data_IF_548391146592
#
_entry.id   IF_548391146592
#
_cell.length_a   1.000
_cell.length_b   1.000
_cell.length_c   1.000
_cell.angle_alpha   90.00
_cell.angle_beta   90.00
_cell.angle_gamma   90.00
#
_symmetry.space_group_name_H-M   'P 1'
#
loop_
_entity.id
_entity.type
_entity.pdbx_description
1 polymer ?
#
# COMPACT_ATOMS: atom_id res chain seq x y z
N UNK A 1 -53.30 -39.03 30.83
CA UNK A 1 -51.92 -39.18 31.01
C UNK A 1 -51.94 -38.95 32.42
N UNK A 2 -50.89 -39.92 33.66
CA UNK A 2 -51.20 -39.83 35.01
C UNK A 2 -50.12 -38.97 35.48
N UNK A 3 -50.15 -37.58 35.52
CA UNK A 3 -49.14 -36.60 36.20
C UNK A 3 -48.27 -37.22 37.60
N UNK A 4 -49.65 -38.25 38.24
CA UNK A 4 -49.17 -38.43 39.97
C UNK A 4 -48.27 -39.58 39.71
N UNK A 5 -48.46 -40.50 38.89
CA UNK A 5 -46.85 -41.18 38.58
C UNK A 5 -45.43 -40.96 38.49
N UNK A 6 -45.79 -39.85 37.88
CA UNK A 6 -44.41 -39.17 37.30
C UNK A 6 -43.80 -38.46 38.72
N UNK A 7 -44.56 -37.87 39.26
CA UNK A 7 -44.10 -37.32 40.81
C UNK A 7 -43.65 -38.54 41.69
N UNK A 8 -44.72 -39.18 41.48
CA UNK A 8 -43.73 -40.34 43.03
C UNK A 8 -42.71 -40.72 42.59
N UNK A 9 -42.30 -41.30 41.20
CA UNK A 9 -40.97 -41.96 40.59
C UNK A 9 -39.94 -40.31 40.32
N UNK A 10 -39.99 -39.25 40.19
CA UNK A 10 -39.10 -37.80 40.89
C UNK A 10 -38.41 -38.10 41.70
N UNK A 11 -40.28 -38.30 43.26
CA UNK A 11 -39.75 -38.42 44.30
C UNK A 11 -38.91 -39.55 44.91
N UNK A 12 -39.15 -40.59 44.70
CA UNK A 12 -38.45 -41.60 45.06
C UNK A 12 -36.77 -41.62 44.57
N UNK A 13 -36.67 -40.92 42.96
CA UNK A 13 -35.07 -40.81 42.51
C UNK A 13 -34.65 -40.10 43.41
N UNK A 14 -34.87 -38.75 43.64
CA UNK A 14 -34.44 -37.76 44.89
C UNK A 14 -34.26 -37.84 45.99
N UNK A 15 -35.50 -39.27 46.60
CA UNK A 15 -34.35 -39.92 47.83
C UNK A 15 -33.61 -40.65 47.61
N UNK A 16 -33.64 -41.30 46.96
CA UNK A 16 -32.27 -42.42 46.45
C UNK A 16 -31.21 -42.32 47.36
N UNK A 17 -30.72 -42.88 47.96
CA UNK A 17 -29.50 -42.55 49.08
C UNK A 17 -27.91 -42.43 47.95
N UNK A 18 -28.24 -43.37 47.14
CA UNK A 18 -26.98 -43.22 45.97
C UNK A 18 -27.29 -41.91 45.23
N UNK A 19 -28.14 -41.26 44.57
CA UNK A 19 -29.31 -39.85 44.20
C UNK A 19 -28.21 -38.90 44.95
N UNK A 20 -29.20 -39.34 45.72
CA UNK A 20 -28.23 -37.87 47.27
C UNK A 20 -26.73 -37.83 47.13
N UNK A 21 -25.90 -38.60 47.25
CA UNK A 21 -24.51 -38.87 47.52
C UNK A 21 -23.90 -38.25 45.78
N UNK A 22 -24.40 -38.76 44.72
CA UNK A 22 -24.18 -37.35 43.25
C UNK A 22 -24.53 -36.77 43.44
N UNK A 23 -25.55 -36.25 43.94
CA UNK A 23 -26.35 -34.56 44.01
C UNK A 23 -25.46 -33.67 45.08
N UNK A 24 -24.85 -34.25 46.19
CA UNK A 24 -23.66 -34.05 47.28
C UNK A 24 -22.36 -33.22 46.64
N UNK A 25 -21.99 -34.62 45.98
CA UNK A 25 -20.48 -34.76 45.03
C UNK A 25 -20.53 -33.73 44.13
N UNK A 26 -21.84 -33.83 43.34
CA UNK A 26 -22.00 -32.51 42.13
C UNK A 26 -21.70 -30.89 43.25
N UNK A 27 -23.07 -30.94 44.08
CA UNK A 27 -23.09 -29.51 44.88
C UNK A 27 -21.74 -29.47 45.56
N UNK A 28 -20.72 -30.40 45.89
CA UNK A 28 -19.11 -29.68 46.36
C UNK A 28 -18.37 -29.54 45.27
N UNK A 29 -18.52 -29.84 44.20
CA UNK A 29 -17.64 -29.86 42.72
C UNK A 29 -18.00 -28.38 42.81
N UNK A 30 -19.17 -28.27 42.20
CA UNK A 30 -19.70 -26.87 42.26
C UNK A 30 -19.06 -25.55 42.81
N UNK A 31 -19.28 -25.53 44.38
CA UNK A 31 -19.32 -24.94 45.49
C UNK A 31 -17.43 -24.89 45.34
N UNK A 32 -16.44 -26.45 45.61
CA UNK A 32 -15.18 -26.03 45.03
C UNK A 32 -14.77 -25.13 43.78
N UNK A 33 -15.02 -25.44 42.83
CA UNK A 33 -15.08 -24.84 41.59
C UNK A 33 -15.35 -23.31 41.64
N UNK A 34 -16.22 -23.02 42.59
CA UNK A 34 -16.97 -21.04 42.78
C UNK A 34 -15.67 -20.71 44.07
N UNK A 35 -14.89 -21.28 44.81
CA UNK A 35 -14.33 -21.30 45.55
C UNK A 35 -12.32 -20.89 44.93
N UNK A 36 -12.37 -21.84 43.98
CA UNK A 36 -11.18 -21.79 43.43
C UNK A 36 -11.12 -20.55 42.41
N UNK A 37 -12.32 -20.70 41.80
CA UNK A 37 -12.70 -19.11 40.96
C UNK A 37 -12.52 -17.81 41.58
N UNK A 38 -13.14 -17.95 42.67
CA UNK A 38 -13.03 -16.86 43.37
C UNK A 38 -11.65 -16.54 43.89
N UNK A 39 -10.68 -17.20 44.16
CA UNK A 39 -9.57 -17.01 44.49
C UNK A 39 -8.85 -15.65 43.54
N UNK A 40 -9.53 -16.50 42.47
CA UNK A 40 -8.99 -15.69 41.01
C UNK A 40 -9.49 -14.26 40.77
N UNK A 41 -10.55 -14.55 41.48
CA UNK A 41 -11.52 -12.87 41.53
C UNK A 41 -11.21 -11.97 42.49
N UNK A 42 -10.47 -12.64 43.71
CA UNK A 42 -10.05 -11.95 44.96
C UNK A 42 -8.28 -11.28 44.88
N UNK A 43 -8.05 -11.31 43.44
CA UNK A 43 -6.67 -10.60 43.50
C UNK A 43 -7.02 -9.35 43.07
N UNK A 44 -6.88 -8.77 44.54
CA UNK A 44 -7.42 -7.14 44.38
C UNK A 44 -6.55 -6.76 42.72
N UNK A 45 -7.52 -6.05 42.08
CA UNK A 45 -7.26 -5.43 40.64
C UNK A 45 -6.41 -4.47 41.11
N UNK A 46 -4.84 -4.27 40.39
CA UNK A 46 -4.06 -2.82 40.61
C UNK A 46 -4.92 -1.96 40.31
N UNK A 47 -5.97 -2.16 39.32
CA UNK A 47 -6.37 -0.73 38.64
C UNK A 47 -7.79 -0.56 39.10
N UNK A 48 -8.74 0.13 39.12
CA UNK A 48 -9.88 0.51 39.84
C UNK A 48 -10.08 1.63 38.52
N UNK A 49 -11.19 1.59 37.47
CA UNK A 49 -11.45 2.55 36.62
C UNK A 49 -10.53 3.45 36.09
N UNK A 50 -9.35 2.56 35.64
CA UNK A 50 -8.17 2.64 34.99
C UNK A 50 -7.47 3.42 35.30
N UNK A 51 -7.42 3.61 36.99
CA UNK A 51 -6.25 4.20 37.56
C UNK A 51 -5.82 3.02 38.79
N UNK A 52 -4.04 3.37 38.68
CA UNK A 52 -3.49 2.41 39.80
C UNK A 52 -4.05 2.82 41.20
N UNK A 53 -4.34 1.77 41.91
CA UNK A 53 -4.90 2.19 43.16
C UNK A 53 -3.22 2.31 44.03
N UNK A 54 -2.27 1.72 43.31
CA UNK A 54 -0.66 1.93 43.94
C UNK A 54 0.29 1.58 43.19
N UNK A 55 1.61 2.47 44.18
CA UNK A 55 2.68 2.12 43.45
C UNK A 55 2.75 0.61 42.42
N UNK A 56 3.54 0.44 41.45
CA UNK A 56 4.08 -0.46 41.19
C UNK A 56 5.59 -0.89 40.24
N UNK A 57 6.35 -1.60 41.01
CA UNK A 57 7.55 -1.25 40.51
C UNK A 57 8.33 -2.39 40.18
N UNK A 58 8.82 -2.46 38.98
CA UNK A 58 9.52 -3.33 37.98
C UNK A 58 10.44 -4.24 38.82
N UNK A 59 10.11 -5.92 38.73
CA UNK A 59 10.66 -6.97 39.97
C UNK A 59 11.67 -7.30 39.30
N UNK A 60 11.76 -7.29 37.83
CA UNK A 60 12.64 -7.55 37.00
C UNK A 60 12.55 -6.77 35.45
N UNK A 61 13.50 -6.66 34.55
CA UNK A 61 14.11 -5.87 33.65
C UNK A 61 12.91 -6.43 32.66
N UNK A 62 11.75 -5.47 32.24
CA UNK A 62 10.62 -5.77 31.11
C UNK A 62 10.74 -4.92 29.21
N UNK A 63 10.73 -5.54 28.54
CA UNK A 63 10.63 -4.88 27.20
C UNK A 63 9.43 -5.03 27.00
N UNK A 64 8.41 -3.60 26.52
CA UNK A 64 7.08 -3.22 26.47
C UNK A 64 7.30 -3.06 24.85
N UNK A 65 6.10 -3.32 24.05
CA UNK A 65 6.00 -2.84 22.63
C UNK A 65 5.37 -0.98 22.86
N UNK A 66 6.01 -0.08 22.37
CA UNK A 66 4.82 0.90 21.97
C UNK A 66 4.25 1.08 20.63
N UNK A 67 2.92 0.11 21.09
CA UNK A 67 1.91 0.22 19.89
C UNK A 67 1.58 1.65 18.87
N UNK A 68 1.04 2.29 20.10
CA UNK A 68 0.86 4.26 19.18
C UNK A 68 2.02 4.62 18.94
N UNK A 69 2.92 4.66 19.37
CA UNK A 69 4.39 5.29 18.74
C UNK A 69 4.64 4.57 17.16
N UNK A 70 4.69 3.40 17.77
CA UNK A 70 4.64 2.50 16.56
C UNK A 70 3.74 2.59 15.18
N UNK A 71 2.77 2.59 15.43
CA UNK A 71 1.35 2.77 14.13
C UNK A 71 1.94 3.99 13.75
N UNK A 72 2.24 5.29 14.61
CA UNK A 72 2.14 6.44 14.38
C UNK A 72 3.30 6.66 13.21
N UNK A 73 4.44 6.14 13.78
CA UNK A 73 5.68 6.22 12.89
C UNK A 73 5.13 5.56 11.57
N UNK A 74 4.82 4.08 11.68
CA UNK A 74 4.22 3.18 10.27
C UNK A 74 3.51 4.44 9.48
N UNK A 75 2.12 4.82 9.75
CA UNK A 75 1.84 6.01 8.97
C UNK A 75 2.21 7.18 8.48
N UNK A 76 3.53 7.69 9.11
CA UNK A 76 4.36 8.75 8.99
C UNK A 76 5.52 8.07 7.35
N UNK A 77 5.66 7.01 7.91
CA UNK A 77 6.76 6.17 6.64
C UNK A 77 5.75 6.03 5.82
N UNK A 78 4.90 5.78 5.69
CA UNK A 78 3.42 5.50 4.28
C UNK A 78 3.56 6.63 4.06
N UNK A 79 3.09 7.56 4.39
CA UNK A 79 3.31 9.33 3.72
C UNK A 79 4.08 9.62 3.10
N UNK A 80 5.41 9.16 3.31
CA UNK A 80 6.84 9.56 2.72
C UNK A 80 6.80 8.63 1.48
N UNK A 81 6.36 7.76 1.00
CA UNK A 81 6.50 7.29 -0.01
C UNK A 81 5.80 7.68 -1.27
N UNK A 82 6.67 8.20 -2.21
CA UNK A 82 6.02 8.91 -3.56
C UNK A 82 5.19 7.62 -4.20
N UNK A 83 4.58 8.27 -5.42
CA UNK A 83 3.58 7.45 -6.09
C UNK A 83 4.30 6.88 -7.37
N UNK A 84 3.85 5.57 -6.95
CA UNK A 84 4.69 4.53 -8.48
C UNK A 84 3.90 5.22 -9.51
N UNK A 85 4.66 5.23 -10.28
CA UNK A 85 4.35 5.96 -11.75
C UNK A 85 4.56 4.63 -12.69
N UNK A 86 3.41 4.16 -14.21
CA UNK A 86 3.72 3.04 -14.87
C UNK A 86 3.36 3.94 -15.80
N UNK A 87 4.18 3.66 -17.40
CA UNK A 87 3.80 3.75 -18.07
C UNK A 87 2.30 3.41 -18.63
N UNK A 88 1.53 4.42 -19.40
CA UNK A 88 -0.18 4.25 -19.86
C UNK A 88 0.46 3.06 -21.00
N UNK A 89 -0.43 2.19 -21.46
CA UNK A 89 -0.54 1.89 -22.39
C UNK A 89 -0.99 2.78 -24.03
N UNK A 90 -0.16 3.33 -24.50
CA UNK A 90 -0.53 4.87 -25.54
C UNK A 90 -0.91 4.31 -26.84
N UNK A 91 -1.55 3.90 -26.96
CA UNK A 91 -1.76 3.38 -28.62
C UNK A 91 -2.29 4.88 -29.48
N UNK A 92 -2.44 5.64 -28.70
CA UNK A 92 -3.06 7.47 -29.32
C UNK A 92 -1.47 7.86 -29.86
N UNK A 93 -0.75 7.42 -29.09
CA UNK A 93 1.00 7.98 -29.84
C UNK A 93 1.61 7.46 -30.67
N UNK A 94 1.39 6.09 -30.73
CA UNK A 94 1.78 5.32 -32.12
C UNK A 94 0.24 5.90 -33.13
N UNK A 95 -0.65 5.81 -32.70
CA UNK A 95 -1.63 6.26 -33.97
C UNK A 95 -1.06 7.81 -34.85
N UNK A 96 -1.12 8.58 -34.03
CA UNK A 96 -0.32 10.08 -34.18
C UNK A 96 0.82 9.65 -34.83
N UNK A 97 1.53 9.19 -35.06
CA UNK A 97 3.10 8.98 -35.73
C UNK A 97 2.47 8.23 -37.35
N UNK A 98 1.59 7.23 -37.14
CA UNK A 98 0.96 6.74 -38.59
C UNK A 98 0.45 7.87 -38.80
N UNK A 99 -0.54 8.78 -38.11
CA UNK A 99 -0.67 10.25 -38.57
C UNK A 99 -0.30 11.02 -39.83
N UNK A 100 1.10 11.32 -38.84
CA UNK A 100 2.47 11.87 -39.56
C UNK A 100 2.77 11.41 -40.77
N UNK A 101 3.00 10.20 -40.70
CA UNK A 101 3.78 9.58 -41.67
C UNK A 101 2.14 9.82 -42.54
N UNK A 102 1.33 9.20 -42.31
CA UNK A 102 0.45 9.47 -43.95
C UNK A 102 0.37 10.47 -44.22
N UNK A 103 0.46 11.62 -43.51
CA UNK A 103 0.28 13.37 -44.37
C UNK A 103 1.83 13.45 -44.87
N UNK A 104 2.79 13.25 -44.33
CA UNK A 104 3.81 13.29 -45.26
C UNK A 104 3.68 12.48 -46.15
N UNK A 105 3.62 11.25 -46.41
CA UNK A 105 3.48 10.05 -47.85
C UNK A 105 2.55 11.51 -48.74
N UNK A 106 1.48 11.79 -48.25
CA UNK A 106 0.21 12.49 -49.26
C UNK A 106 0.74 13.56 -49.92
N UNK A 107 1.29 14.21 -49.03
CA UNK A 107 1.97 15.79 -49.51
C UNK A 107 2.85 15.77 -50.36
N UNK A 108 3.77 14.23 -50.05
CA UNK A 108 4.99 14.06 -51.01
C UNK A 108 4.45 13.73 -52.51
N UNK A 109 3.00 12.44 -52.29
CA UNK A 109 2.38 12.45 -54.00
C UNK A 109 1.53 13.32 -54.75
N UNK A 110 1.11 15.14 -54.21
CA UNK A 110 0.64 15.99 -54.64
C UNK A 110 1.40 16.22 -55.91
N UNK A 111 0.60 16.63 -56.94
CA UNK A 111 1.52 17.21 -58.35
C UNK A 111 1.14 18.92 -57.90
N UNK A 112 1.74 19.70 -57.18
CA UNK A 112 2.41 20.78 -56.74
C UNK A 112 3.74 21.24 -56.67
N UNK A 113 4.26 22.19 -57.11
CA UNK A 113 5.67 22.96 -56.95
C UNK A 113 5.96 22.26 -55.27
N UNK A 114 7.58 21.87 -55.60
CA UNK A 114 8.17 21.71 -54.12
C UNK A 114 7.76 22.61 -53.41
N UNK A 115 8.12 23.92 -53.32
CA UNK A 115 7.78 25.15 -52.35
C UNK A 115 6.21 25.10 -51.71
N UNK A 116 5.49 25.00 -52.55
CA UNK A 116 4.19 24.54 -51.80
C UNK A 116 3.80 23.32 -50.92
N UNK A 117 4.92 22.01 -51.36
CA UNK A 117 5.14 21.25 -50.59
C UNK A 117 6.18 21.21 -48.78
N UNK A 118 7.16 21.90 -49.42
CA UNK A 118 7.89 22.18 -48.46
C UNK A 118 7.05 23.39 -47.40
N UNK A 119 6.15 24.14 -47.70
CA UNK A 119 5.31 24.67 -46.86
C UNK A 119 4.56 24.18 -46.40
N UNK A 120 3.81 23.30 -47.21
CA UNK A 120 2.61 22.14 -46.20
C UNK A 120 3.26 21.52 -45.20
N UNK A 121 4.68 20.64 -45.54
CA UNK A 121 5.51 19.79 -44.49
C UNK A 121 5.40 20.59 -43.57
N UNK A 122 5.92 22.31 -43.49
CA UNK A 122 6.84 22.62 -42.55
C UNK A 122 5.34 23.45 -41.21
N UNK A 123 4.06 23.06 -41.39
CA UNK A 123 2.98 23.58 -40.90
C UNK A 123 2.86 21.76 -40.28
N UNK A 124 3.48 21.00 -40.37
CA UNK A 124 3.44 19.75 -39.35
C UNK A 124 4.36 19.12 -38.46
N UNK A 125 5.70 20.62 -38.41
CA UNK A 125 6.55 20.29 -37.63
C UNK A 125 6.58 21.78 -36.77
N UNK A 126 6.20 21.88 -35.53
CA UNK A 126 6.74 22.82 -34.61
C UNK A 126 7.78 22.56 -33.74
N UNK A 127 9.03 23.16 -34.46
CA UNK A 127 10.25 23.06 -33.77
C UNK A 127 11.06 24.40 -34.00
N UNK A 128 11.65 24.83 -32.30
CA UNK A 128 12.03 26.03 -32.20
C UNK A 128 13.24 25.76 -32.78
N UNK A 129 14.43 24.72 -33.31
CA UNK A 129 15.49 25.41 -34.16
C UNK A 129 15.09 24.79 -35.83
N UNK A 130 15.63 25.73 -36.65
CA UNK A 130 14.93 26.19 -37.75
C UNK A 130 15.41 25.69 -38.73
N UNK A 131 17.21 25.36 -38.28
CA UNK A 131 17.83 24.28 -38.99
C UNK A 131 17.52 23.00 -38.55
N UNK A 132 17.55 22.66 -37.77
CA UNK A 132 16.65 21.38 -37.69
C UNK A 132 15.74 20.77 -38.54
N UNK A 133 14.97 21.91 -38.17
CA UNK A 133 13.29 22.03 -39.02
C UNK A 133 13.43 21.83 -40.77
N UNK A 134 14.76 22.42 -41.30
CA UNK A 134 15.19 22.57 -42.40
C UNK A 134 15.61 21.71 -43.09
N UNK A 135 16.37 20.97 -42.19
CA UNK A 135 17.09 19.62 -42.59
C UNK A 135 16.13 18.48 -42.60
N UNK A 136 14.85 18.45 -41.86
CA UNK A 136 13.77 17.38 -41.57
C UNK A 136 13.11 17.73 -42.72
N UNK A 137 12.63 18.79 -43.35
CA UNK A 137 11.60 19.12 -44.31
C UNK A 137 12.42 18.45 -45.38
N UNK A 138 14.08 19.28 -45.65
CA UNK A 138 14.59 18.55 -47.24
C UNK A 138 14.48 17.45 -47.15
N UNK A 139 15.08 16.46 -46.14
CA UNK A 139 15.46 15.40 -45.78
C UNK A 139 13.67 14.25 -46.15
N UNK A 140 12.89 14.71 -45.80
CA UNK A 140 11.70 14.09 -45.86
C UNK A 140 10.68 14.09 -47.45
N UNK A 141 11.63 15.51 -48.17
CA UNK A 141 10.93 15.96 -49.46
C UNK A 141 12.28 15.14 -50.73
N UNK A 142 13.05 14.91 -50.21
CA UNK A 142 14.39 14.42 -51.11
C UNK A 142 14.60 13.19 -51.27
N UNK A 143 14.46 12.18 -49.98
CA UNK A 143 15.08 11.21 -49.54
C UNK A 143 13.91 9.98 -50.61
N UNK A 144 14.38 8.98 -50.97
CA UNK A 144 13.90 7.95 -51.61
C UNK A 144 12.70 7.18 -50.79
N UNK A 145 11.59 6.34 -51.07
CA UNK A 145 10.49 5.87 -50.34
C UNK A 145 10.94 4.84 -49.58
N UNK A 146 12.07 4.15 -49.83
CA UNK A 146 12.71 3.10 -49.19
C UNK A 146 13.30 3.49 -47.82
N UNK A 147 14.21 4.87 -48.27
CA UNK A 147 14.91 5.38 -47.19
C UNK A 147 13.73 6.11 -46.24
N UNK A 148 13.03 6.77 -46.42
CA UNK A 148 11.98 7.12 -45.44
C UNK A 148 10.75 6.28 -44.85
N UNK A 149 10.64 4.35 -45.56
CA UNK A 149 10.11 3.39 -44.93
C UNK A 149 11.09 3.07 -43.68
N UNK A 150 12.37 2.99 -43.69
CA UNK A 150 13.35 2.42 -43.07
C UNK A 150 13.89 3.80 -41.40
N UNK A 151 13.53 5.18 -42.08
CA UNK A 151 13.10 6.05 -40.94
C UNK A 151 12.30 5.85 -40.41
N UNK A 152 11.12 5.91 -40.20
CA UNK A 152 9.57 5.55 -39.83
C UNK A 152 9.32 4.48 -39.50
N UNK A 153 10.13 3.15 -40.06
CA UNK A 153 10.08 1.74 -38.80
C UNK A 153 10.95 1.74 -37.61
N UNK A 154 12.86 2.71 -37.48
CA UNK A 154 13.40 3.12 -36.72
C UNK A 154 12.93 3.84 -35.65
N UNK A 155 11.73 4.82 -36.43
CA UNK A 155 11.16 5.88 -35.44
C UNK A 155 9.97 5.50 -34.39
N UNK A 156 9.10 3.84 -35.12
CA UNK A 156 8.43 3.35 -34.02
C UNK A 156 8.78 2.58 -33.29
N UNK A 157 10.28 2.01 -33.63
CA UNK A 157 10.94 1.39 -32.60
C UNK A 157 11.21 1.97 -31.43
N UNK A 158 12.11 3.39 -31.76
CA UNK A 158 12.54 3.92 -30.95
C UNK A 158 11.50 4.80 -29.82
N UNK A 159 10.57 5.05 -30.61
CA UNK A 159 8.88 5.16 -30.24
C UNK A 159 8.88 4.47 -29.34
N UNK A 160 7.82 3.01 -29.50
CA UNK A 160 8.17 1.89 -28.64
C UNK A 160 9.21 1.77 -27.25
N UNK A 161 10.49 2.02 -27.29
CA UNK A 161 11.54 2.10 -25.99
C UNK A 161 11.00 3.16 -25.62
N UNK A 162 10.71 4.75 -25.98
CA UNK A 162 10.96 6.04 -25.36
C UNK A 162 9.52 5.23 -24.39
N UNK A 163 8.21 4.54 -25.05
CA UNK A 163 6.87 4.67 -24.35
C UNK A 163 7.33 4.06 -23.22
N UNK A 164 7.69 3.07 -23.33
CA UNK A 164 8.53 1.69 -21.93
C UNK A 164 9.03 2.07 -21.18
N UNK A 165 10.00 3.40 -21.51
CA UNK A 165 10.88 4.25 -20.21
C UNK A 165 9.50 4.75 -19.60
N UNK A 166 8.91 5.26 -20.43
CA UNK A 166 8.10 6.47 -19.96
C UNK A 166 8.60 8.15 -19.93
N UNK A 167 7.40 8.98 -19.79
CA UNK A 167 7.98 10.24 -19.95
C UNK A 167 7.00 11.11 -19.07
N UNK A 168 8.15 11.58 -18.05
CA UNK A 168 6.86 12.75 -16.87
C UNK A 168 6.44 13.68 -17.16
N UNK A 169 5.37 14.34 -17.22
CA UNK A 169 5.24 16.16 -17.38
C UNK A 169 6.50 16.71 -16.87
N UNK A 170 7.45 16.45 -16.15
CA UNK A 170 8.33 17.20 -15.79
C UNK A 170 9.92 17.12 -16.52
N UNK A 171 9.62 16.02 -17.63
CA UNK A 171 10.45 15.89 -18.50
C UNK A 171 10.32 16.33 -19.84
N UNK A 172 8.94 16.31 -20.21
CA UNK A 172 8.47 17.30 -21.27
C UNK A 172 8.78 18.93 -21.08
N UNK A 173 8.01 19.62 -19.85
CA UNK A 173 8.53 20.84 -19.81
C UNK A 173 9.58 20.96 -19.64
N UNK A 174 10.99 20.30 -19.02
CA UNK A 174 12.11 20.75 -18.83
C UNK A 174 12.97 20.95 -20.53
N UNK A 175 12.33 20.62 -21.43
CA UNK A 175 12.38 19.74 -23.28
C UNK A 175 13.29 19.02 -22.70
N UNK A 176 13.65 17.80 -21.99
CA UNK A 176 14.02 16.84 -22.22
C UNK A 176 13.80 15.58 -23.12
N UNK A 177 13.59 15.79 -23.91
CA UNK A 177 12.82 14.88 -24.70
C UNK A 177 13.73 14.61 -26.10
N UNK A 178 14.37 15.88 -26.22
CA UNK A 178 15.62 15.34 -27.10
C UNK A 178 16.61 14.31 -26.63
N UNK A 179 16.71 14.74 -25.05
CA UNK A 179 17.47 13.61 -24.93
C UNK A 179 17.33 11.85 -24.68
N UNK A 180 15.69 12.33 -23.97
CA UNK A 180 14.64 10.66 -23.99
C UNK A 180 15.52 10.12 -25.26
N UNK A 181 14.64 10.76 -26.46
CA UNK A 181 14.76 9.85 -27.91
C UNK A 181 16.35 9.13 -27.70
N UNK A 182 17.44 10.33 -27.55
CA UNK A 182 18.93 9.39 -28.11
C UNK A 182 18.80 8.51 -26.94
N UNK A 183 18.69 8.49 -25.87
CA UNK A 183 18.98 7.21 -24.83
C UNK A 183 18.17 6.24 -25.02
N UNK A 184 16.58 6.39 -26.01
CA UNK A 184 16.20 5.52 -26.56
C UNK A 184 16.55 4.69 -28.32
N UNK A 185 17.48 5.70 -28.64
CA UNK A 185 17.34 5.16 -29.80
C UNK A 185 17.91 3.70 -30.03
N UNK A 186 17.00 3.04 -31.29
CA UNK A 186 17.97 1.94 -31.63
C UNK A 186 19.39 1.73 -32.37
N UNK A 187 20.10 1.09 -32.09
CA UNK A 187 21.11 0.53 -33.29
C UNK A 187 21.29 0.49 -34.47
N UNK A 188 22.49 1.06 -35.15
CA UNK A 188 22.44 1.69 -36.23
C UNK A 188 21.65 3.00 -36.95
N UNK A 189 21.55 3.90 -36.13
CA UNK A 189 20.92 4.73 -36.87
C UNK A 189 21.92 6.09 -37.29
N UNK A 190 22.05 6.09 -38.76
CA UNK A 190 22.78 7.05 -38.57
C UNK A 190 22.61 8.47 -38.39
N UNK A 191 23.53 9.75 -38.17
CA UNK A 191 24.09 11.00 -37.72
C UNK A 191 22.08 11.79 -38.32
N UNK A 192 22.35 11.20 -39.88
CA UNK A 192 21.12 12.30 -40.71
C UNK A 192 19.96 11.48 -40.55
N UNK A 193 19.83 10.55 -40.05
CA UNK A 193 18.29 9.78 -39.38
C UNK A 193 18.31 9.72 -38.07
N UNK A 194 19.06 9.98 -37.25
CA UNK A 194 19.01 10.83 -35.90
C UNK A 194 18.04 11.79 -35.86
N UNK A 195 18.59 12.91 -36.28
CA UNK A 195 17.85 14.45 -36.52
C UNK A 195 16.50 14.44 -37.13
N UNK A 196 16.35 13.18 -38.23
CA UNK A 196 14.90 12.87 -38.53
C UNK A 196 13.94 12.41 -37.73
N UNK A 197 14.56 11.51 -37.06
CA UNK A 197 13.60 10.50 -35.99
C UNK A 197 13.40 11.26 -35.05
N UNK A 198 14.72 12.35 -34.13
CA UNK A 198 13.86 13.66 -32.90
C UNK A 198 13.16 14.48 -34.02
N UNK A 199 13.21 14.62 -34.55
CA UNK A 199 12.08 15.49 -35.69
C UNK A 199 10.72 15.25 -35.51
N UNK A 200 10.53 14.03 -36.14
CA UNK A 200 9.53 13.45 -36.68
C UNK A 200 8.73 12.54 -34.72
N UNK A 201 9.24 12.17 -33.96
CA UNK A 201 9.57 11.84 -32.66
C UNK A 201 8.96 13.41 -31.61
N UNK A 202 9.50 14.46 -32.01
CA UNK A 202 9.54 15.46 -30.88
C UNK A 202 8.10 15.95 -31.20
N UNK A 203 7.29 15.43 -32.55
CA UNK A 203 5.70 16.14 -32.98
C UNK A 203 4.64 15.08 -32.24
N UNK A 204 5.17 14.34 -31.81
CA UNK A 204 4.49 12.75 -31.36
C UNK A 204 4.14 12.73 -29.45
N UNK A 205 5.32 12.65 -29.12
CA UNK A 205 5.58 12.41 -27.66
C UNK A 205 4.82 13.43 -26.99
N UNK A 206 4.69 12.72 -25.98
CA UNK A 206 3.58 13.87 -25.41
C UNK A 206 3.55 12.81 -23.29
N UNK A 207 3.51 13.18 -22.66
CA UNK A 207 3.47 12.30 -21.48
C UNK A 207 2.82 11.31 -21.00
N UNK A 208 3.23 9.86 -20.38
CA UNK A 208 2.90 8.72 -20.50
C UNK A 208 2.59 7.86 -19.25
N UNK A 209 3.53 8.74 -18.27
CA UNK A 209 3.37 8.07 -17.57
C UNK A 209 2.16 8.67 -16.16
N UNK A 210 1.45 7.18 -15.59
CA UNK A 210 0.10 7.37 -14.74
C UNK A 210 0.64 7.04 -13.58
N UNK A 211 -0.17 7.81 -12.47
CA UNK A 211 -0.16 6.69 -11.14
C UNK A 211 -1.02 5.74 -11.51
N UNK A 212 0.09 4.58 -11.16
CA UNK A 212 -0.16 3.50 -10.69
C UNK A 212 -0.63 2.84 -9.03
N UNK A 213 -1.85 3.64 -8.81
CA UNK A 213 -2.48 3.71 -7.25
C UNK A 213 -2.29 2.33 -6.78
N UNK A 214 -2.54 0.83 -7.59
CA UNK A 214 -1.90 -0.48 -6.64
C UNK A 214 -0.30 -0.74 -6.53
N UNK A 215 0.27 -0.04 -7.23
CA UNK A 215 1.36 -0.29 -6.90
C UNK A 215 1.93 0.73 -6.07
N UNK A 216 1.19 1.60 -5.69
CA UNK A 216 1.65 2.54 -4.81
C UNK A 216 1.53 2.23 -3.40
N UNK A 217 -0.32 1.80 -3.05
CA UNK A 217 -0.73 1.06 -1.71
C UNK A 217 -0.03 0.07 -1.07
N UNK A 218 0.92 -1.12 -2.38
CA UNK A 218 1.86 -1.50 -2.40
C UNK A 218 3.28 -1.28 -1.54
N UNK A 219 3.72 -0.07 -1.91
CA UNK A 219 4.79 0.52 -1.86
C UNK A 219 4.59 0.91 0.17
N UNK A 220 3.60 1.61 -0.28
CA UNK A 220 2.70 2.05 1.02
C UNK A 220 3.14 0.78 2.45
N UNK A 221 2.61 0.06 2.11
CA UNK A 221 2.45 -1.17 3.21
C UNK A 221 3.63 -2.35 3.04
N UNK A 222 4.62 -1.90 2.38
CA UNK A 222 5.84 -2.35 2.16
C UNK A 222 6.79 -1.62 3.51
N UNK A 223 6.59 0.01 3.19
CA UNK A 223 7.08 1.03 4.00
C UNK A 223 6.52 0.47 5.60
N UNK A 224 5.33 0.40 5.61
CA UNK A 224 4.50 0.15 7.20
C UNK A 224 4.86 -0.91 7.68
N UNK A 225 5.60 -1.96 6.78
CA UNK A 225 5.47 -3.30 7.17
C UNK A 225 7.47 -3.38 7.38
N UNK A 226 7.78 -2.51 7.31
CA UNK A 226 9.70 -2.74 7.59
C UNK A 226 9.95 -1.71 8.58
N UNK A 227 9.27 -0.98 8.83
CA UNK A 227 9.03 -0.32 10.44
C UNK A 227 9.20 -1.23 11.68
N UNK A 228 10.46 -1.24 12.39
CA UNK A 228 10.53 -1.77 13.82
C UNK A 228 9.70 -1.63 14.78
N UNK A 229 8.75 -2.27 15.63
CA UNK A 229 8.47 -2.17 16.64
C UNK A 229 9.35 -0.89 17.47
N UNK A 230 8.25 -0.27 18.32
CA UNK A 230 9.30 0.80 18.99
C UNK A 230 8.84 -0.03 20.69
N UNK A 231 10.32 -0.28 21.14
CA UNK A 231 10.24 -0.80 22.40
C UNK A 231 10.70 0.21 23.26
N UNK A 232 9.91 -0.82 24.78
CA UNK A 232 10.22 0.22 25.84
C UNK A 232 11.20 -0.68 26.96
N UNK A 233 12.23 -0.67 27.02
CA UNK A 233 13.13 -1.14 28.48
C UNK A 233 12.44 -0.35 29.43
N UNK A 234 12.31 -1.02 30.51
CA UNK A 234 11.55 -1.19 32.35
C UNK A 234 12.56 -1.47 33.05
N UNK A 235 13.38 -0.59 33.68
CA UNK A 235 14.45 -1.45 34.26
C UNK A 235 14.23 -2.00 35.94
N UNK A 236 14.55 -3.50 36.40
CA UNK A 236 14.66 -3.56 38.04
C UNK A 236 14.46 -2.75 38.86
N UNK A 237 13.41 -2.40 39.28
CA UNK A 237 13.39 -1.40 40.11
C UNK A 237 12.97 -0.08 40.04
N UNK A 238 12.60 0.33 38.21
CA UNK A 238 11.49 1.75 38.02
C UNK A 238 10.21 1.00 38.63
N UNK A 239 9.51 2.41 38.48
CA UNK A 239 8.38 2.40 38.74
C UNK A 239 7.49 2.48 37.13
N UNK A 240 6.28 1.52 37.02
CA UNK A 240 5.47 0.52 35.93
C UNK A 240 4.98 2.04 36.17
N UNK A 241 3.67 2.49 37.39
CA UNK A 241 2.69 2.90 37.55
C UNK A 241 2.68 3.87 38.66
N UNK A 242 2.35 4.78 39.31
CA UNK A 242 2.27 5.46 39.94
C UNK A 242 0.83 5.29 40.57
N UNK A 243 0.73 5.02 42.12
CA UNK A 243 -0.81 5.56 42.73
C UNK A 243 -1.32 6.94 42.25
N UNK A 244 -2.86 6.97 41.80
CA UNK A 244 -3.95 7.64 41.36
C UNK A 244 -3.14 7.93 39.56
N UNK A 245 -2.41 7.29 38.86
CA UNK A 245 -2.53 7.66 37.68
C UNK A 245 -3.28 7.01 37.00
N UNK A 246 -3.57 7.57 35.68
CA UNK A 246 -3.68 6.55 34.78
C UNK A 246 -3.19 5.17 34.03
N UNK A 247 -3.50 4.13 34.12
CA UNK A 247 -3.08 2.94 33.01
C UNK A 247 -3.47 3.11 31.48
N UNK A 248 -2.70 3.55 30.97
CA UNK A 248 -2.55 3.28 29.79
C UNK A 248 -2.35 2.35 29.49
N UNK A 249 -2.66 1.66 27.73
CA UNK A 249 -2.53 0.22 27.29
C UNK A 249 -0.56 -0.08 27.78
N UNK A 250 -0.07 0.69 27.50
CA UNK A 250 1.50 0.67 27.11
C UNK A 250 1.75 0.04 29.15
N UNK A 251 1.20 0.82 29.66
CA UNK A 251 1.84 0.72 31.43
C UNK A 251 0.75 -0.89 31.60
N UNK A 252 -0.64 -1.01 30.68
CA UNK A 252 -0.75 -1.84 31.11
C UNK A 252 -0.31 -3.69 30.81
N UNK A 253 0.42 -3.16 29.53
CA UNK A 253 0.79 -4.69 29.17
C UNK A 253 2.50 -4.89 30.15
N UNK A 254 3.00 -3.64 30.27
CA UNK A 254 4.02 -3.83 31.48
C UNK A 254 3.61 -4.56 32.42
N UNK A 255 2.53 -3.71 33.10
CA UNK A 255 2.13 -4.73 34.22
C UNK A 255 1.90 -6.09 33.92
N UNK A 256 1.37 -6.76 33.08
CA UNK A 256 1.00 -7.98 32.86
C UNK A 256 2.40 -8.77 32.80
N UNK A 257 3.21 -8.26 31.38
CA UNK A 257 4.33 -8.86 31.92
C UNK A 257 4.97 -8.73 33.29
N UNK A 258 5.04 -7.91 34.19
CA UNK A 258 5.73 -8.05 35.45
C UNK A 258 4.92 -8.86 36.14
N UNK A 259 4.04 -9.76 35.44
CA UNK A 259 2.81 -10.61 36.60
C UNK A 259 1.35 -10.28 37.54
N UNK A 260 1.72 -9.01 37.41
CA UNK A 260 0.31 -8.75 37.93
C UNK A 260 -0.95 -8.51 37.21
N UNK A 261 -1.99 -9.37 37.83
CA UNK A 261 -3.10 -9.04 37.03
C UNK A 261 -3.56 -7.91 36.96
N UNK A 262 -3.80 -7.94 35.66
CA UNK A 262 -4.67 -6.54 35.37
C UNK A 262 -5.95 -6.66 34.25
N UNK A 263 -7.12 -7.27 35.64
CA UNK A 263 -8.25 -7.53 35.21
C UNK A 263 -9.51 -6.13 35.10
N UNK A 264 -9.74 -6.08 33.90
CA UNK A 264 -10.82 -5.32 33.72
C UNK A 264 -11.98 -6.40 33.92
N UNK A 265 -12.84 -5.86 34.86
CA UNK A 265 -14.25 -6.79 34.86
C UNK A 265 -15.14 -6.72 33.09
N UNK A 266 -14.81 -8.04 32.83
CA UNK A 266 -15.55 -8.31 31.50
C UNK A 266 -16.83 -8.59 32.33
N UNK A 267 -18.00 -7.94 31.90
CA UNK A 267 -19.45 -8.32 32.53
C UNK A 267 -19.48 -8.66 31.70
N UNK A 268 -19.65 -9.58 30.27
CA UNK A 268 -19.73 -10.22 29.47
C UNK A 268 -19.80 -11.57 29.78
N UNK A 269 -18.45 -11.75 30.85
CA UNK A 269 -17.79 -13.17 31.00
C UNK A 269 -17.95 -13.55 32.26
N UNK A 270 -18.85 -12.49 33.12
CA UNK A 270 -20.02 -13.20 34.33
C UNK A 270 -20.87 -13.33 33.75
N UNK A 271 -21.81 -12.92 32.88
CA UNK A 271 -22.99 -13.09 32.29
C UNK A 271 -23.04 -14.61 31.98
N UNK A 272 -21.75 -14.39 30.92
CA UNK A 272 -21.86 -16.29 30.52
C UNK A 272 -21.67 -17.30 31.11
N UNK A 273 -20.84 -16.64 32.87
CA UNK A 273 -21.10 -17.72 33.55
C UNK A 273 -22.33 -18.04 34.32
N UNK A 274 -22.94 -17.06 34.56
CA UNK A 274 -24.19 -16.76 35.09
C UNK A 274 -25.22 -17.67 34.21
N UNK A 275 -25.13 -17.29 33.07
CA UNK A 275 -25.82 -18.28 32.06
C UNK A 275 -26.14 -19.93 31.51
N UNK A 276 -24.54 -19.68 32.51
CA UNK A 276 -24.16 -21.55 32.31
C UNK A 276 -24.36 -22.53 33.87
N UNK A 277 -24.36 -21.51 34.92
CA UNK A 277 -24.94 -22.30 35.98
C UNK A 277 -25.96 -22.24 36.23
#
# INVERSE_FOLDING_TARGET
>A
MNNRGFLITLKEFFTSTQTIKVLAFLGFTIIMTAIISSQNFFFQSIIENGISKKDVIAQKTLTVIDVKRTEQHKKEVAQKVDYVLTPAEDDFIKTNLDTLQNSIMQIRKKDVPEDVKREELSLLFDMSNQERKDFVIYFLLKSEDSDLREVFDKANLTLANVLRTGITEKDYERNNIDKIITDNLISNVSKRQVSVIKGLLDQVIVPNLVVDEFATEIARKNAENSVKPYEITIHKGDKIVFEGEPVTRLKRDALRQAGYNVYELNWQGLLAIYVLV
#
